data_IF_500466736397
#
_entry.id   IF_500466736397
#
_cell.length_a   1.000
_cell.length_b   1.000
_cell.length_c   1.000
_cell.angle_alpha   90.00
_cell.angle_beta   90.00
_cell.angle_gamma   90.00
#
_symmetry.space_group_name_H-M   'P 1'
#
loop_
_entity.id
_entity.type
_entity.pdbx_description
1 polymer ?
#
# COMPACT_ATOMS: atom_id res chain seq x y z
N UNK A 1 27.73 5.04 -17.35
CA UNK A 1 26.49 5.57 -18.15
C UNK A 1 25.86 6.66 -17.49
N UNK A 2 26.33 8.24 -17.31
CA UNK A 2 25.90 9.05 -15.69
C UNK A 2 25.12 9.70 -16.71
N UNK A 3 23.93 9.62 -16.28
CA UNK A 3 22.71 10.84 -16.56
C UNK A 3 23.15 12.06 -15.72
N UNK A 4 23.43 13.38 -16.39
CA UNK A 4 23.42 14.25 -16.17
C UNK A 4 21.96 15.21 -16.12
N UNK A 5 21.21 15.18 -14.53
CA UNK A 5 20.25 15.98 -14.73
C UNK A 5 20.44 17.35 -15.19
N UNK A 6 20.25 17.92 -16.24
CA UNK A 6 20.29 19.37 -16.95
C UNK A 6 18.98 19.47 -16.09
N UNK A 7 19.17 20.69 -15.44
CA UNK A 7 17.77 21.40 -14.79
C UNK A 7 16.89 21.45 -15.53
N UNK A 8 15.59 20.92 -15.21
CA UNK A 8 14.92 20.96 -16.24
C UNK A 8 14.10 22.46 -15.65
N UNK A 9 14.05 23.60 -15.94
CA UNK A 9 13.05 24.62 -16.07
C UNK A 9 12.19 23.84 -16.00
N UNK A 10 11.12 23.66 -14.95
CA UNK A 10 9.71 23.08 -15.02
C UNK A 10 8.78 24.37 -15.48
N UNK A 11 8.91 25.08 -16.74
CA UNK A 11 8.41 25.89 -17.44
C UNK A 11 7.15 25.91 -17.87
N UNK A 12 6.64 24.91 -18.13
CA UNK A 12 5.03 24.44 -19.09
C UNK A 12 4.36 23.54 -18.14
N UNK A 13 4.35 23.68 -17.03
CA UNK A 13 2.85 23.03 -16.25
C UNK A 13 1.93 24.20 -16.58
N UNK A 14 0.53 23.34 -17.30
CA UNK A 14 -0.84 24.06 -17.66
C UNK A 14 -1.41 23.99 -16.18
N UNK A 15 -1.44 25.12 -15.32
CA UNK A 15 -1.88 25.81 -14.05
C UNK A 15 -3.27 25.75 -14.15
N UNK A 16 -4.20 24.60 -14.20
CA UNK A 16 -5.18 24.64 -13.88
C UNK A 16 -5.53 25.03 -12.32
N UNK A 17 -6.35 26.75 -11.85
CA UNK A 17 -6.64 27.50 -11.16
C UNK A 17 -5.36 27.98 -10.21
N UNK A 18 -5.00 29.16 -10.05
CA UNK A 18 -3.80 29.74 -9.71
C UNK A 18 -4.36 30.57 -8.16
N UNK A 19 -5.19 30.47 -7.72
CA UNK A 19 -5.37 30.91 -6.45
C UNK A 19 -5.07 30.43 -5.00
N UNK A 20 -3.81 29.31 -5.45
CA UNK A 20 -3.40 28.41 -3.82
C UNK A 20 -1.98 28.20 -3.81
N UNK A 21 -1.18 29.21 -4.24
CA UNK A 21 0.39 29.15 -4.18
C UNK A 21 0.62 29.71 -2.69
N UNK A 22 1.42 28.93 -1.99
CA UNK A 22 1.75 29.60 -0.64
C UNK A 22 3.09 30.35 -1.40
N UNK A 23 2.94 31.60 -0.49
CA UNK A 23 3.93 32.65 -1.19
C UNK A 23 5.37 32.38 -0.91
N UNK A 24 5.48 31.96 0.02
CA UNK A 24 7.13 31.14 0.49
C UNK A 24 7.43 29.51 0.05
N UNK A 25 8.64 29.34 -0.69
CA UNK A 25 8.70 27.95 -0.57
C UNK A 25 9.64 27.92 0.81
N UNK A 26 8.73 26.70 1.20
CA UNK A 26 9.06 25.72 2.64
C UNK A 26 10.77 25.08 2.43
N UNK A 27 11.83 25.78 3.26
CA UNK A 27 13.09 25.93 3.50
C UNK A 27 13.69 24.40 3.78
N UNK A 28 12.86 23.70 3.28
CA UNK A 28 13.17 21.85 3.59
C UNK A 28 13.81 21.72 1.72
N UNK A 29 13.67 22.32 1.15
CA UNK A 29 13.74 22.24 -0.16
C UNK A 29 15.41 22.47 -0.55
N UNK A 30 15.85 23.73 -0.09
CA UNK A 30 16.95 23.93 -0.42
C UNK A 30 18.24 23.20 0.09
N UNK A 31 18.36 22.17 0.34
CA UNK A 31 19.67 21.18 0.61
C UNK A 31 19.49 19.53 0.41
N UNK A 32 18.26 19.42 -0.27
CA UNK A 32 18.04 18.17 -0.75
C UNK A 32 17.63 17.40 -1.99
N UNK A 33 17.43 17.16 -2.44
CA UNK A 33 17.44 16.34 -3.83
C UNK A 33 15.93 15.74 -4.08
N UNK A 34 15.34 16.24 -2.84
CA UNK A 34 13.91 15.82 -2.36
C UNK A 34 12.87 16.14 -2.49
N UNK A 35 12.29 16.18 -4.00
CA UNK A 35 11.06 16.77 -3.84
C UNK A 35 9.78 16.04 -2.85
N UNK A 36 9.47 17.20 -2.10
CA UNK A 36 8.43 16.75 -1.29
C UNK A 36 7.07 17.22 -2.12
N UNK A 37 5.99 16.46 -2.47
CA UNK A 37 4.85 16.97 -2.20
C UNK A 37 4.08 16.92 -1.34
N UNK A 38 3.84 18.16 -0.58
CA UNK A 38 2.89 18.33 0.26
C UNK A 38 1.40 17.96 0.12
N UNK A 39 1.26 17.06 1.38
CA UNK A 39 -0.24 16.90 1.19
C UNK A 39 -1.09 17.64 2.47
N UNK A 40 -1.50 18.56 2.08
CA UNK A 40 -2.36 19.44 3.14
C UNK A 40 -3.75 19.39 3.00
N UNK A 41 -4.91 18.67 3.18
CA UNK A 41 -6.40 18.57 3.04
C UNK A 41 -6.98 19.87 2.93
N UNK A 42 -6.53 20.47 4.43
CA UNK A 42 -7.48 21.74 4.61
C UNK A 42 -6.84 22.70 3.50
N UNK A 43 -6.01 22.93 2.84
CA UNK A 43 -5.02 23.65 2.05
C UNK A 43 -5.60 22.98 0.39
N UNK A 44 -5.88 22.52 0.40
CA UNK A 44 -6.44 21.47 -0.73
C UNK A 44 -5.29 20.95 -1.77
N UNK A 45 -3.80 20.67 -1.35
CA UNK A 45 -2.64 19.79 -1.63
C UNK A 45 -2.99 18.53 -1.90
N UNK A 46 -3.67 17.94 -2.47
CA UNK A 46 -3.59 16.41 -2.72
C UNK A 46 -2.68 16.31 -4.43
N UNK A 47 -1.34 16.78 -4.11
CA UNK A 47 -0.39 16.35 -5.00
C UNK A 47 -0.46 14.64 -5.06
N UNK A 48 -0.31 13.70 -4.28
CA UNK A 48 -0.03 12.23 -4.27
C UNK A 48 -1.18 11.63 -4.99
N UNK A 49 -2.63 12.18 -5.30
CA UNK A 49 -3.68 11.54 -5.87
C UNK A 49 -3.14 12.03 -7.23
N UNK A 50 -2.66 12.95 -7.62
CA UNK A 50 -2.55 13.58 -9.09
C UNK A 50 -1.62 12.40 -10.08
N UNK A 51 -0.42 12.01 -9.77
CA UNK A 51 0.80 11.42 -10.59
C UNK A 51 -0.14 10.61 -11.07
N UNK A 52 -0.83 9.50 -10.56
CA UNK A 52 -1.76 8.41 -11.48
C UNK A 52 -2.90 8.69 -12.80
N UNK A 53 -3.39 9.96 -12.25
CA UNK A 53 -4.17 10.94 -12.58
C UNK A 53 -3.80 11.88 -14.08
N UNK A 54 -2.72 11.78 -13.63
CA UNK A 54 -1.96 12.87 -14.80
C UNK A 54 -1.95 11.43 -16.09
N UNK A 55 -1.74 10.17 -15.59
CA UNK A 55 -1.53 9.00 -16.60
C UNK A 55 -2.72 8.51 -17.20
N UNK A 56 -4.38 8.62 -16.73
CA UNK A 56 -5.25 8.40 -17.06
C UNK A 56 -5.78 8.60 -18.62
N UNK A 57 -5.43 9.83 -19.34
CA UNK A 57 -5.95 9.87 -20.35
C UNK A 57 -4.93 9.46 -22.01
N UNK A 58 -4.11 8.42 -21.22
CA UNK A 58 -2.98 7.91 -21.89
C UNK A 58 -3.80 6.33 -22.03
N UNK A 59 -3.50 5.63 -22.97
CA UNK A 59 -3.75 4.43 -23.55
C UNK A 59 -2.64 3.39 -22.10
N UNK A 60 -2.99 2.18 -21.98
CA UNK A 60 -1.88 1.49 -21.49
C UNK A 60 -0.78 1.31 -21.90
N UNK A 61 -0.46 1.04 -23.46
CA UNK A 61 1.28 0.73 -24.19
C UNK A 61 1.56 2.08 -24.66
N UNK A 62 0.59 3.47 -24.29
CA UNK A 62 1.24 4.32 -24.91
C UNK A 62 2.65 4.75 -23.92
N UNK A 63 3.96 5.44 -24.70
CA UNK A 63 4.88 5.54 -24.40
C UNK A 63 5.06 6.72 -23.07
N UNK A 64 4.33 7.61 -22.91
CA UNK A 64 4.44 8.49 -21.78
C UNK A 64 3.81 7.34 -20.27
N UNK A 65 3.01 6.72 -20.50
CA UNK A 65 1.78 5.88 -19.63
C UNK A 65 2.93 5.33 -19.32
N UNK A 66 3.81 3.85 -20.24
CA UNK A 66 5.26 3.64 -19.95
C UNK A 66 6.11 4.23 -19.05
N UNK A 67 7.21 5.22 -19.57
CA UNK A 67 7.73 6.09 -18.98
C UNK A 67 7.34 6.33 -17.86
N UNK A 68 6.22 7.02 -17.82
CA UNK A 68 5.64 7.17 -15.99
C UNK A 68 5.39 6.43 -15.31
N UNK A 69 5.09 5.12 -15.65
CA UNK A 69 5.20 4.10 -14.32
C UNK A 69 6.92 3.46 -14.36
N UNK A 70 7.65 3.69 -15.06
CA UNK A 70 8.90 3.41 -14.90
C UNK A 70 9.61 4.41 -13.61
N UNK A 71 9.47 5.60 -14.01
CA UNK A 71 10.00 6.71 -13.06
C UNK A 71 9.31 6.58 -11.79
N UNK A 72 8.20 6.49 -11.44
CA UNK A 72 7.44 6.05 -10.32
C UNK A 72 8.01 5.05 -9.78
N UNK A 73 7.98 3.67 -10.45
CA UNK A 73 8.83 2.23 -9.98
C UNK A 73 10.18 2.51 -9.16
N UNK A 74 11.17 3.04 -10.33
CA UNK A 74 12.55 3.25 -10.17
C UNK A 74 12.63 4.80 -9.43
N UNK A 75 12.19 5.24 -9.39
CA UNK A 75 11.97 6.33 -8.09
C UNK A 75 11.49 7.01 -7.07
N UNK A 76 9.99 6.69 -6.73
CA UNK A 76 9.02 6.81 -5.98
C UNK A 76 9.33 5.49 -4.56
N UNK A 77 10.64 5.37 -4.07
CA UNK A 77 10.72 4.77 -3.47
C UNK A 77 10.72 4.90 -1.79
N UNK A 78 9.89 3.87 -0.91
CA UNK A 78 10.01 4.45 0.53
C UNK A 78 11.32 4.70 0.91
N UNK A 79 11.26 5.78 1.82
CA UNK A 79 12.98 5.91 3.27
C UNK A 79 13.39 4.50 3.55
N UNK A 80 14.33 4.24 3.78
CA UNK A 80 15.10 3.20 4.39
C UNK A 80 14.94 2.68 5.74
N UNK A 81 14.44 3.86 6.38
CA UNK A 81 13.60 4.19 7.63
C UNK A 81 13.03 3.05 8.05
N UNK A 82 11.59 3.06 7.04
CA UNK A 82 10.40 2.03 6.82
C UNK A 82 10.47 1.04 6.60
N UNK A 83 11.17 0.60 5.71
CA UNK A 83 11.76 -0.99 5.38
C UNK A 83 12.36 -1.66 6.67
N UNK A 84 13.49 -0.53 7.17
CA UNK A 84 13.97 -1.09 8.38
C UNK A 84 13.02 -1.09 9.67
N UNK A 85 11.93 -0.42 10.03
CA UNK A 85 11.14 -0.49 10.41
C UNK A 85 10.07 -1.41 10.23
N UNK A 86 9.66 -2.22 9.01
CA UNK A 86 8.81 -2.97 8.33
C UNK A 86 9.38 -4.50 8.27
N UNK A 87 10.68 -4.40 8.49
CA UNK A 87 11.55 -5.82 8.46
C UNK A 87 11.54 -6.41 9.60
N UNK A 88 11.35 -5.49 10.91
CA UNK A 88 11.53 -6.04 12.80
C UNK A 88 10.10 -6.64 13.07
N UNK A 89 8.82 -5.85 11.88
CA UNK A 89 7.11 -6.05 12.01
C UNK A 89 7.09 -7.88 11.51
N UNK A 90 7.76 -7.68 10.30
CA UNK A 90 7.85 -9.02 9.39
C UNK A 90 8.65 -10.16 10.55
N UNK A 91 9.23 -9.84 10.91
CA UNK A 91 10.62 -11.21 11.94
C UNK A 91 9.42 -11.27 12.92
N UNK A 92 9.11 -10.59 13.74
CA UNK A 92 8.23 -10.48 14.73
C UNK A 92 6.78 -11.90 14.34
N UNK A 93 6.65 -11.68 13.09
CA UNK A 93 4.83 -12.27 11.84
C UNK A 93 5.62 -13.82 11.32
N UNK A 94 7.40 -13.67 12.09
CA UNK A 94 7.66 -15.29 11.15
C UNK A 94 8.43 -14.96 10.25
N UNK A 95 8.79 -13.73 9.40
CA UNK A 95 9.38 -13.09 7.84
C UNK A 95 8.11 -13.20 7.25
N UNK A 96 9.41 -13.09 5.98
CA UNK A 96 8.57 -13.22 4.71
C UNK A 96 7.55 -14.18 4.20
N UNK A 97 6.28 -14.29 4.14
CA UNK A 97 5.44 -15.26 3.74
C UNK A 97 4.78 -16.36 4.85
N UNK A 98 5.47 -15.76 6.01
CA UNK A 98 4.73 -16.76 7.28
C UNK A 98 3.41 -16.41 7.23
N UNK A 99 3.59 -15.41 7.21
CA UNK A 99 1.94 -14.42 7.53
C UNK A 99 0.50 -14.35 6.58
N UNK A 100 -0.32 -13.86 6.51
CA UNK A 100 -1.24 -13.57 6.29
C UNK A 100 -1.74 -11.82 6.28
N UNK A 101 -2.01 -11.30 5.59
CA UNK A 101 -2.58 -9.99 5.60
C UNK A 101 -3.57 -9.44 4.99
N UNK A 102 -4.39 -8.69 5.81
CA UNK A 102 -5.71 -7.95 5.14
C UNK A 102 -5.28 -6.25 5.91
N UNK A 103 -5.77 -5.68 4.91
CA UNK A 103 -6.08 -4.24 4.83
C UNK A 103 -7.88 -4.07 4.86
N UNK A 104 -8.28 -3.50 6.25
CA UNK A 104 -9.88 -3.42 6.49
C UNK A 104 -9.99 -1.33 6.25
N UNK A 105 -10.48 -1.34 5.41
CA UNK A 105 -10.82 0.23 5.54
C UNK A 105 -12.49 0.35 6.34
N UNK A 106 -12.28 1.41 7.52
CA UNK A 106 -13.83 1.81 7.48
C UNK A 106 -13.83 2.99 7.78
N UNK A 107 -13.39 3.77 8.07
CA UNK A 107 -13.84 5.21 8.89
C UNK A 107 -13.94 6.26 6.79
N UNK A 108 -13.28 7.22 7.17
CA UNK A 108 -13.28 8.14 6.17
C UNK A 108 -13.00 7.37 4.63
N UNK A 109 -14.03 6.52 4.17
CA UNK A 109 -13.66 5.98 2.76
C UNK A 109 -14.98 6.02 2.14
N UNK A 110 -15.49 7.28 1.15
CA UNK A 110 -16.29 8.04 0.22
C UNK A 110 -17.29 6.38 -0.14
N UNK A 111 -16.68 5.46 -0.46
CA UNK A 111 -17.50 4.34 -0.67
C UNK A 111 -17.93 3.18 0.34
N UNK A 112 -19.56 3.38 0.75
CA UNK A 112 -20.05 2.61 1.85
C UNK A 112 -20.15 1.39 1.35
N UNK A 113 -20.69 1.17 0.45
CA UNK A 113 -20.86 -0.44 -0.20
C UNK A 113 -19.76 -1.34 0.13
N UNK A 114 -18.27 -1.06 0.49
CA UNK A 114 -17.37 -1.79 0.60
C UNK A 114 -17.26 -2.06 2.10
N UNK A 115 -17.89 -1.63 2.82
CA UNK A 115 -17.98 -1.82 3.98
C UNK A 115 -18.54 -3.01 4.97
N UNK A 116 -17.59 -4.31 5.10
CA UNK A 116 -18.35 -5.69 5.55
C UNK A 116 -18.10 -5.70 6.67
N UNK A 117 -19.26 -6.48 7.41
CA UNK A 117 -18.53 -6.95 9.20
C UNK A 117 -16.95 -7.81 8.85
N UNK A 118 -16.53 -8.09 10.14
CA UNK A 118 -15.29 -8.70 10.52
C UNK A 118 -15.85 -9.91 9.87
N UNK A 119 -17.24 -10.51 10.66
CA UNK A 119 -17.40 -12.17 10.20
C UNK A 119 -17.75 -12.22 8.64
N UNK A 120 -18.36 -11.21 8.21
CA UNK A 120 -18.13 -11.39 6.06
C UNK A 120 -16.69 -11.44 5.59
N UNK A 121 -15.90 -10.58 6.02
CA UNK A 121 -14.63 -10.68 5.75
C UNK A 121 -13.74 -11.69 6.10
N UNK A 122 -13.79 -12.50 6.89
CA UNK A 122 -13.49 -14.06 7.25
C UNK A 122 -13.69 -15.19 6.61
N UNK A 123 -15.45 -14.90 6.78
CA UNK A 123 -16.38 -16.01 5.59
C UNK A 123 -15.95 -15.74 4.04
N UNK A 124 -15.56 -14.59 3.53
CA UNK A 124 -14.57 -14.43 2.24
C UNK A 124 -13.40 -14.84 1.89
N UNK A 125 -12.72 -14.74 3.21
CA UNK A 125 -11.53 -15.17 2.98
C UNK A 125 -11.17 -16.77 3.27
N UNK A 126 -11.62 -17.35 4.10
CA UNK A 126 -11.69 -18.63 4.98
C UNK A 126 -10.68 -19.91 4.00
N UNK A 127 -11.87 -19.72 2.68
CA UNK A 127 -11.24 -21.20 1.97
C UNK A 127 -9.61 -20.93 1.59
N UNK A 128 -8.97 -19.52 1.39
CA UNK A 128 -7.64 -19.24 0.95
C UNK A 128 -7.16 -19.54 1.71
N UNK A 129 -7.35 -19.30 3.57
CA UNK A 129 -6.53 -19.46 5.14
C UNK A 129 -6.36 -20.70 5.33
N UNK A 130 -4.51 -20.57 5.94
CA UNK A 130 -4.31 -21.88 6.75
C UNK A 130 -4.86 -21.75 8.11
N UNK A 131 -5.58 -23.27 8.59
CA UNK A 131 -5.55 -23.50 9.94
C UNK A 131 -4.76 -23.31 11.26
N UNK A 132 -5.40 -21.95 11.89
CA UNK A 132 -4.42 -21.64 13.01
C UNK A 132 -3.27 -20.41 12.81
N UNK A 133 -3.10 -20.03 11.24
CA UNK A 133 -2.68 -18.71 10.87
C UNK A 133 -1.80 -17.70 11.39
N UNK A 134 -0.88 -17.17 11.33
CA UNK A 134 -0.26 -15.99 11.71
C UNK A 134 -1.51 -14.50 10.69
N UNK A 135 -2.26 -13.92 10.99
CA UNK A 135 -2.82 -12.92 10.89
C UNK A 135 -2.40 -11.46 11.29
N UNK A 136 -1.69 -10.75 9.91
CA UNK A 136 -1.46 -9.21 10.50
C UNK A 136 -2.65 -7.98 9.70
N UNK A 137 -2.73 -7.60 10.71
CA UNK A 137 -4.33 -6.49 10.11
C UNK A 137 -4.07 -4.75 10.34
N UNK A 138 -3.47 -4.43 9.09
CA UNK A 138 -3.68 -2.87 8.29
C UNK A 138 -5.25 -2.21 8.57
N UNK A 139 -5.54 -1.92 9.85
CA UNK A 139 -7.09 -1.37 9.82
C UNK A 139 -7.04 0.20 10.79
N UNK A 140 -8.20 1.12 10.31
CA UNK A 140 -8.75 2.00 10.86
C UNK A 140 -9.47 2.14 11.83
N UNK A 141 -9.62 0.95 12.01
CA UNK A 141 -11.03 0.31 12.68
C UNK A 141 -10.90 0.48 14.60
N UNK A 142 -11.21 1.09 15.09
CA UNK A 142 -10.65 1.36 16.69
C UNK A 142 -11.84 0.30 17.60
N UNK A 143 -13.03 -0.14 17.13
CA UNK A 143 -13.88 -0.59 17.66
C UNK A 143 -13.00 -2.93 18.23
N UNK A 144 -13.00 -2.84 19.65
CA UNK A 144 -12.62 -3.53 19.77
C UNK A 144 -13.10 -4.88 19.94
N UNK A 145 -14.26 -5.14 19.54
CA UNK A 145 -15.09 -6.26 19.34
C UNK A 145 -14.28 -6.56 17.59
N UNK A 146 -14.04 -5.83 16.82
CA UNK A 146 -13.77 -6.07 15.04
C UNK A 146 -12.90 -7.29 15.12
N UNK A 147 -12.60 -7.55 15.94
CA UNK A 147 -11.21 -8.15 15.94
C UNK A 147 -11.79 -9.92 16.31
N UNK A 148 -12.72 -9.95 17.27
CA UNK A 148 -12.72 -11.21 17.78
C UNK A 148 -13.10 -12.38 16.83
N UNK A 149 -13.89 -12.06 15.88
CA UNK A 149 -14.09 -13.40 14.61
C UNK A 149 -13.39 -14.12 14.07
N UNK A 150 -11.92 -13.05 13.99
CA UNK A 150 -10.77 -13.78 13.40
C UNK A 150 -10.18 -14.49 14.75
N UNK A 151 -10.53 -14.17 15.93
CA UNK A 151 -9.85 -15.09 17.36
C UNK A 151 -10.12 -16.09 17.49
N UNK A 152 -11.58 -15.88 17.14
CA UNK A 152 -12.91 -16.97 17.68
C UNK A 152 -12.58 -18.23 16.34
N UNK A 153 -12.10 -17.67 15.72
CA UNK A 153 -11.68 -19.15 14.50
C UNK A 153 -10.41 -19.44 14.11
N UNK A 154 -9.77 -19.07 15.30
CA UNK A 154 -7.86 -19.53 15.95
C UNK A 154 -6.92 -18.99 14.69
N UNK A 155 -7.75 -17.99 14.47
CA UNK A 155 -6.06 -17.04 14.05
C UNK A 155 -5.51 -16.19 15.21
N UNK A 156 -4.17 -15.96 14.89
CA UNK A 156 -3.08 -14.83 15.99
C UNK A 156 -3.36 -14.02 15.19
N UNK A 157 -4.13 -12.92 15.70
CA UNK A 157 -4.59 -11.52 14.81
C UNK A 157 -3.26 -10.62 15.42
N UNK A 158 -2.59 -9.84 14.67
CA UNK A 158 -1.47 -8.89 15.00
C UNK A 158 -2.33 -7.22 14.47
N UNK A 159 -1.83 -6.10 15.02
CA UNK A 159 -1.89 -5.10 14.46
C UNK A 159 -0.60 -4.32 14.53
N UNK A 160 -0.22 -3.31 14.12
CA UNK A 160 0.81 -2.82 14.63
C UNK A 160 1.00 -2.02 15.78
N UNK A 161 -0.30 -1.55 16.19
CA UNK A 161 0.18 -1.28 17.72
C UNK A 161 0.31 -2.48 18.71
N UNK A 162 -0.33 -3.57 18.77
CA UNK A 162 0.06 -4.62 19.49
C UNK A 162 1.71 -5.02 19.23
N UNK A 163 1.93 -5.25 18.17
CA UNK A 163 3.43 -5.48 17.91
C UNK A 163 4.65 -4.03 18.84
N UNK A 164 3.79 -2.84 18.57
CA UNK A 164 4.73 -1.84 19.36
C UNK A 164 4.82 -2.15 20.78
N UNK A 165 3.92 -2.21 21.32
CA UNK A 165 3.16 -2.17 22.64
C UNK A 165 3.99 -3.40 23.28
N UNK A 166 3.58 -4.64 22.66
CA UNK A 166 4.33 -6.03 23.20
C UNK A 166 6.65 -6.30 22.92
N UNK A 167 6.72 -5.28 21.99
CA UNK A 167 7.67 -5.15 21.17
C UNK A 167 8.38 -3.56 21.20
N UNK A 168 8.58 -2.93 22.47
CA UNK A 168 8.81 -2.16 22.16
C UNK A 168 11.10 -1.56 22.28
N UNK A 169 11.10 -2.82 22.43
CA UNK A 169 12.86 -2.77 22.22
C UNK A 169 12.87 -2.41 20.30
N UNK A 170 12.14 -3.06 19.84
CA UNK A 170 11.90 -2.96 18.03
C UNK A 170 12.20 -1.38 17.60
N UNK A 171 11.91 -0.01 18.44
CA UNK A 171 11.97 1.11 18.13
C UNK A 171 13.07 1.91 18.83
N UNK A 172 13.71 0.85 19.65
CA UNK A 172 14.93 1.84 20.48
C UNK A 172 15.73 2.84 19.61
N UNK A 173 16.40 2.54 18.85
CA UNK A 173 17.66 2.79 17.42
C UNK A 173 16.60 3.59 16.15
N UNK A 174 15.49 3.31 16.03
CA UNK A 174 14.55 4.18 15.03
C UNK A 174 14.20 5.54 15.77
N UNK A 175 14.21 5.63 16.54
CA UNK A 175 13.73 6.73 17.62
C UNK A 175 12.03 6.85 17.55
N UNK A 176 10.90 7.90 17.65
CA UNK A 176 9.60 8.03 17.80
C UNK A 176 9.46 8.09 16.33
N UNK A 177 8.96 7.04 15.61
CA UNK A 177 8.56 6.54 14.46
C UNK A 177 6.90 7.82 14.34
N UNK A 178 7.03 9.18 14.02
CA UNK A 178 5.68 9.81 13.69
C UNK A 178 4.59 9.08 12.78
N UNK A 179 3.50 9.26 13.23
CA UNK A 179 2.49 8.72 12.94
C UNK A 179 2.00 8.68 11.39
N UNK A 180 2.33 9.57 10.94
CA UNK A 180 2.74 9.80 9.58
C UNK A 180 3.26 8.96 8.79
N UNK A 181 3.83 8.28 9.50
CA UNK A 181 5.20 6.95 8.37
C UNK A 181 4.48 5.30 8.74
N UNK A 182 3.62 5.62 9.78
CA UNK A 182 2.94 4.10 10.10
C UNK A 182 2.48 3.80 8.80
N UNK A 183 0.98 4.25 8.48
CA UNK A 183 0.57 3.95 7.31
C UNK A 183 1.89 3.23 6.08
N UNK A 184 3.29 4.21 5.72
CA UNK A 184 3.85 3.32 4.62
C UNK A 184 4.28 1.89 5.39
N UNK A 185 5.18 1.73 6.66
CA UNK A 185 5.16 0.99 7.18
C UNK A 185 4.20 -0.37 7.24
N UNK A 186 2.66 -0.13 7.37
CA UNK A 186 1.81 -1.25 7.12
C UNK A 186 1.97 -1.88 5.95
N UNK A 187 2.02 -0.65 4.68
CA UNK A 187 1.99 -1.41 3.17
C UNK A 187 2.90 -2.28 2.89
N UNK A 188 4.78 -1.73 3.32
CA UNK A 188 5.84 -2.39 2.96
C UNK A 188 5.62 -4.27 4.04
N UNK A 189 4.74 -4.05 5.51
CA UNK A 189 4.61 -5.30 5.91
C UNK A 189 3.85 -6.04 5.46
N UNK A 190 2.13 -5.84 5.09
CA UNK A 190 1.48 -6.11 3.97
C UNK A 190 2.35 -6.48 2.92
N UNK A 191 2.80 -6.18 2.52
CA UNK A 191 3.16 -6.63 0.65
C UNK A 191 4.36 -8.04 1.40
N UNK A 192 4.63 -8.26 2.31
CA UNK A 192 5.31 -8.95 2.78
C UNK A 192 4.70 -10.76 3.16
N UNK A 193 3.57 -10.36 3.23
CA UNK A 193 2.84 -11.70 3.46
C UNK A 193 2.29 -12.32 2.69
N UNK A 194 2.53 -14.17 2.85
CA UNK A 194 1.95 -14.69 1.88
C UNK A 194 0.82 -14.71 0.94
N UNK A 195 -0.25 -14.41 1.44
CA UNK A 195 -1.78 -13.37 0.97
C UNK A 195 -1.95 -12.24 1.39
N UNK A 196 -2.45 -11.13 0.72
CA UNK A 196 -3.00 -10.06 1.14
C UNK A 196 -4.32 -9.47 0.75
N UNK A 197 -5.43 -9.77 1.69
CA UNK A 197 -6.39 -8.87 0.67
C UNK A 197 -6.81 -7.52 1.74
N UNK A 198 -7.32 -6.44 0.32
CA UNK A 198 -7.42 -5.35 0.78
C UNK A 198 -8.25 -5.41 0.63
N UNK A 199 -8.77 -3.56 0.83
CA UNK A 199 -10.24 -2.94 0.66
C UNK A 199 -10.23 -2.37 -1.01
N UNK A 200 -11.31 -2.91 -1.69
CA UNK A 200 -11.77 -2.14 -2.91
C UNK A 200 -11.40 -0.15 -2.71
N UNK A 201 -11.23 0.16 -3.82
CA UNK A 201 -10.75 1.84 -3.86
C UNK A 201 -10.26 2.52 -2.65
N UNK A 202 -9.43 1.45 -1.97
CA UNK A 202 -8.43 2.46 -1.19
C UNK A 202 -7.07 2.76 -1.78
N UNK A 203 -6.27 3.54 -1.55
CA UNK A 203 -5.13 3.72 -2.06
C UNK A 203 -4.28 2.91 -1.17
N UNK A 204 -4.31 2.89 -0.48
CA UNK A 204 -3.89 2.00 0.70
C UNK A 204 -3.64 0.74 -0.03
N UNK A 205 -4.16 0.15 0.12
CA UNK A 205 -4.37 -1.42 -0.55
C UNK A 205 -3.83 -1.49 -2.10
N UNK A 206 -4.11 -0.14 -2.82
CA UNK A 206 -3.90 -0.30 -4.52
C UNK A 206 -1.82 -0.12 -4.06
N UNK A 207 -1.61 0.84 -3.14
CA UNK A 207 -0.40 0.85 -3.05
C UNK A 207 0.67 -0.52 -2.66
N UNK A 208 0.14 -1.32 -2.05
CA UNK A 208 0.24 -2.21 -1.47
C UNK A 208 0.51 -3.45 -2.83
N UNK A 209 -1.02 -3.60 -3.30
CA UNK A 209 -0.31 -4.45 -4.57
C UNK A 209 0.61 -4.39 -5.37
N UNK A 210 1.11 -2.91 -6.02
CA UNK A 210 1.58 -2.56 -6.39
C UNK A 210 3.29 -2.80 -5.70
N UNK A 211 3.35 -2.82 -4.30
CA UNK A 211 4.79 -3.31 -3.77
C UNK A 211 5.16 -4.77 -3.76
N UNK A 212 3.78 -5.17 -3.56
CA UNK A 212 3.75 -6.94 -3.93
C UNK A 212 4.21 -7.37 -5.27
N UNK A 213 3.30 -6.65 -6.41
CA UNK A 213 4.38 -6.86 -7.91
C UNK A 213 5.96 -6.72 -7.79
N UNK A 214 6.62 -5.93 -6.55
CA UNK A 214 8.00 -5.41 -6.72
C UNK A 214 8.65 -6.48 -6.09
N UNK A 215 7.88 -7.05 -5.16
CA UNK A 215 8.47 -8.06 -4.53
C UNK A 215 8.81 -9.68 -4.66
N UNK A 216 7.37 -9.93 -5.39
CA UNK A 216 6.93 -11.30 -5.71
C UNK A 216 6.66 -11.68 -7.26
N UNK A 217 6.87 -10.62 -7.85
CA UNK A 217 6.89 -10.48 -8.94
C UNK A 217 5.13 -11.24 -9.94
N UNK A 218 5.64 -11.75 -10.46
CA UNK A 218 3.97 -12.38 -11.39
C UNK A 218 3.66 -13.88 -10.41
N UNK A 219 4.30 -13.97 -9.41
CA UNK A 219 3.89 -14.84 -8.34
C UNK A 219 1.98 -15.19 -8.24
N UNK A 220 1.45 -16.06 -8.13
CA UNK A 220 0.30 -15.98 -7.37
C UNK A 220 -0.03 -14.83 -6.11
N UNK A 221 0.90 -15.10 -5.16
CA UNK A 221 1.18 -14.00 -3.84
C UNK A 221 0.99 -12.75 -4.42
N UNK A 222 1.31 -12.16 -5.96
CA UNK A 222 0.63 -11.05 -6.36
C UNK A 222 0.02 -10.60 -6.45
N UNK A 223 -1.52 -11.38 -6.22
CA UNK A 223 -2.93 -11.68 -6.92
C UNK A 223 -3.29 -10.38 -6.20
N UNK A 224 -4.25 -9.81 -6.81
CA UNK A 224 -4.84 -9.01 -5.62
C UNK A 224 -6.32 -9.22 -5.21
N UNK A 225 -6.09 -9.61 -3.82
CA UNK A 225 -7.58 -10.42 -3.17
C UNK A 225 -8.15 -9.21 -2.64
N UNK A 226 -9.42 -8.91 -2.40
CA UNK A 226 -10.30 -8.12 -1.64
C UNK A 226 -10.95 -8.45 -0.64
N UNK A 227 -10.66 -8.44 0.79
CA UNK A 227 -11.56 -9.24 1.72
C UNK A 227 -13.01 -8.81 1.59
N UNK A 228 -13.84 -8.17 0.85
CA UNK A 228 -15.11 -7.78 0.45
C UNK A 228 -15.63 -9.06 -0.69
N UNK A 229 -14.52 -9.54 -1.23
CA UNK A 229 -14.75 -10.64 -2.36
C UNK A 229 -14.63 -12.08 -2.05
N UNK A 230 -15.95 -13.08 -2.01
CA UNK A 230 -15.71 -14.53 -1.67
C UNK A 230 -14.73 -15.40 -2.83
N UNK A 231 -14.01 -15.97 -1.89
CA UNK A 231 -13.26 -16.99 -3.09
C UNK A 231 -12.94 -17.95 -2.90
N UNK A 232 -12.40 -19.12 -3.75
CA UNK A 232 -12.67 -20.55 -3.37
C UNK A 232 -11.43 -20.98 -3.95
N UNK A 233 -10.41 -22.55 -3.29
CA UNK A 233 -9.09 -22.68 -3.53
C UNK A 233 -9.42 -22.86 -5.23
N UNK A 234 -10.62 -23.59 -5.88
CA UNK A 234 -10.48 -24.07 -7.17
C UNK A 234 -9.86 -22.68 -8.27
N UNK A 235 -10.67 -21.75 -7.85
CA UNK A 235 -11.08 -20.11 -8.91
C UNK A 235 -9.62 -19.60 -8.43
N UNK A 236 -9.31 -19.41 -7.26
CA UNK A 236 -7.32 -19.08 -6.89
C UNK A 236 -6.00 -19.69 -7.62
N UNK A 237 -6.40 -21.14 -7.66
CA UNK A 237 -5.38 -21.86 -8.23
C UNK A 237 -5.85 -21.70 -9.84
N UNK A 238 -6.64 -21.13 -10.45
CA UNK A 238 -6.65 -21.13 -11.83
C UNK A 238 -7.10 -20.14 -12.26
N UNK A 239 -6.44 -18.65 -11.30
CA UNK A 239 -6.72 -17.29 -11.55
C UNK A 239 -4.41 -16.95 -11.61
N UNK A 240 -4.94 -16.13 -13.22
CA UNK A 240 -3.81 -15.81 -13.84
C UNK A 240 -3.24 -14.73 -12.66
N UNK A 241 -2.10 -15.46 -12.12
CA UNK A 241 -0.83 -14.56 -11.77
C UNK A 241 -0.65 -13.12 -11.65
N UNK A 242 -1.07 -12.05 -10.79
CA UNK A 242 -1.21 -11.27 -11.26
C UNK A 242 -2.04 -10.43 -11.43
N UNK A 243 -3.03 -11.12 -12.12
CA UNK A 243 -4.50 -10.88 -12.13
C UNK A 243 -5.39 -10.02 -11.16
N UNK A 244 -5.23 -8.53 -11.48
CA UNK A 244 -5.84 -7.52 -10.53
C UNK A 244 -7.15 -6.94 -11.43
N UNK A 245 -8.68 -7.40 -10.98
CA UNK A 245 -9.58 -6.75 -11.62
C UNK A 245 -9.63 -5.04 -11.55
N UNK A 246 -8.55 -4.87 -11.18
CA UNK A 246 -8.94 -2.76 -11.41
C UNK A 246 -7.84 -2.78 -12.37
N UNK A 247 -7.81 -1.27 -12.97
CA UNK A 247 -6.86 -0.88 -13.81
C UNK A 247 -5.03 -1.07 -13.63
N UNK A 248 -4.84 -2.30 -12.81
CA UNK A 248 -3.63 -2.70 -12.53
C UNK A 248 -3.51 -4.16 -12.49
N UNK A 249 -4.28 -4.81 -13.57
CA UNK A 249 -3.97 -6.26 -14.46
C UNK A 249 -2.89 -5.68 -15.33
N UNK A 250 -3.14 -4.88 -16.26
CA UNK A 250 -2.37 -4.22 -16.82
C UNK A 250 -0.80 -3.71 -16.20
N UNK A 251 -0.84 -3.30 -15.20
CA UNK A 251 0.43 -2.30 -14.50
C UNK A 251 1.25 -3.76 -14.41
N UNK A 252 0.67 -4.62 -13.96
CA UNK A 252 1.22 -6.05 -13.68
C UNK A 252 1.65 -6.99 -15.25
N UNK A 253 0.86 -6.13 -16.10
CA UNK A 253 1.88 -7.08 -17.42
C UNK A 253 3.20 -6.29 -18.02
N UNK A 254 3.72 -5.09 -17.41
CA UNK A 254 4.91 -4.41 -17.46
C UNK A 254 5.82 -4.52 -16.40
N UNK A 255 6.00 -6.20 -16.10
CA UNK A 255 7.17 -6.71 -14.68
C UNK A 255 7.74 -7.44 -15.82
N UNK A 256 7.31 -8.07 -16.98
CA UNK A 256 8.72 -8.28 -17.98
C UNK A 256 9.79 -7.19 -18.12
N UNK A 257 10.86 -7.86 -18.08
CA UNK A 257 11.78 -6.88 -18.19
C UNK A 257 12.10 -6.29 -19.98
#
# INVERSE_FOLDING_TARGET
MTIFLEKVKLTNIYYYNSSMISKEPAKIHEETLILHFPMHVREGLRYLGGIPGLLRPFPFDHPVSVYSRKFIRYHLVYADFIWKAASRVIDVLGGPNAFVAAHVRRNDLQYKNVFIGAEGSIENMQELLQPKETMYLATDETAPGFFEPFKKRGFKVFTLQDIKKSNKHLWEDLGDIKPKYEGMIEQAVCSAARLFFGTPSSTFSSYTFRLRGYIHGLGPQSSCLYHTKKYTKEKFENTEPGSCTTSFKDDVLMWKP
#
